data_IF_629762102230
#
_entry.id   IF_629762102230
#
_cell.length_a   1.000
_cell.length_b   1.000
_cell.length_c   1.000
_cell.angle_alpha   90.00
_cell.angle_beta   90.00
_cell.angle_gamma   90.00
#
_symmetry.space_group_name_H-M   'P 1'
#
loop_
_entity.id
_entity.type
_entity.pdbx_description
1 polymer ?
#
# COMPACT_ATOMS: atom_id res chain seq x y z
N UNK A 1 -2.89 6.51 20.96
CA UNK A 1 -4.54 6.65 20.79
C UNK A 1 -4.62 5.45 19.42
N UNK A 2 -5.33 4.71 19.92
CA UNK A 2 -5.93 3.51 18.43
C UNK A 2 -7.50 4.28 18.57
N UNK A 3 -8.01 3.79 16.95
CA UNK A 3 -9.51 3.81 16.82
C UNK A 3 -10.00 2.93 17.57
N UNK A 4 -11.29 2.84 18.16
CA UNK A 4 -12.03 1.86 19.37
C UNK A 4 -12.55 0.73 17.65
N UNK A 5 -12.35 -0.38 17.70
CA UNK A 5 -13.05 -0.98 16.45
C UNK A 5 -14.61 -1.03 16.84
N UNK A 6 -14.93 -0.99 15.85
CA UNK A 6 -16.57 -0.69 15.44
C UNK A 6 -16.82 0.91 15.39
N UNK A 7 -16.82 1.34 16.32
CA UNK A 7 -17.02 2.91 16.62
C UNK A 7 -16.57 4.05 15.20
N UNK A 8 -15.52 3.69 15.11
CA UNK A 8 -15.09 4.12 13.62
C UNK A 8 -14.73 5.79 13.90
N UNK A 9 -13.67 5.93 13.27
CA UNK A 9 -13.30 7.86 12.99
C UNK A 9 -12.39 8.98 14.07
N UNK A 10 -11.13 8.93 14.14
CA UNK A 10 -11.37 10.34 14.37
C UNK A 10 -11.66 11.57 13.79
N UNK A 11 -12.47 12.51 14.29
CA UNK A 11 -12.44 14.33 13.69
C UNK A 11 -11.06 14.67 14.35
N UNK A 12 -10.98 15.36 13.23
CA UNK A 12 -9.54 16.52 13.16
C UNK A 12 -10.21 17.65 13.28
N UNK A 13 -10.04 18.77 13.89
CA UNK A 13 -10.78 20.11 13.17
C UNK A 13 -9.17 20.81 13.03
N UNK A 14 -9.24 21.31 11.90
CA UNK A 14 -8.27 22.15 10.99
C UNK A 14 -8.26 23.68 11.77
N UNK A 15 -7.18 24.06 11.49
CA UNK A 15 -6.79 25.43 12.20
C UNK A 15 -8.39 26.70 11.83
N UNK A 16 -8.75 26.60 10.24
CA UNK A 16 -9.94 27.13 9.65
C UNK A 16 -10.98 26.93 9.70
N UNK A 17 -11.00 26.35 10.95
CA UNK A 17 -12.64 25.43 11.73
C UNK A 17 -13.10 24.49 10.42
N UNK A 18 -12.80 23.92 9.52
CA UNK A 18 -12.98 23.26 8.77
C UNK A 18 -12.70 21.76 9.86
N UNK A 19 -14.11 20.49 9.91
CA UNK A 19 -13.76 19.13 10.10
C UNK A 19 -13.95 18.32 9.40
N UNK A 20 -12.70 17.19 9.30
CA UNK A 20 -12.05 16.08 8.46
C UNK A 20 -12.52 14.93 9.09
N UNK A 21 -12.77 13.51 8.62
CA UNK A 21 -13.05 12.55 9.41
C UNK A 21 -12.09 11.39 8.55
N UNK A 22 -11.03 11.23 9.89
CA UNK A 22 -10.25 10.14 9.08
C UNK A 22 -10.67 8.46 9.65
N UNK A 23 -10.19 7.56 8.63
CA UNK A 23 -10.30 6.33 9.29
C UNK A 23 -8.97 5.96 10.34
N UNK A 24 -7.92 6.42 10.61
CA UNK A 24 -7.16 6.28 11.66
C UNK A 24 -6.48 7.41 11.23
N UNK A 25 -5.26 7.49 12.41
CA UNK A 25 -4.44 8.35 13.45
C UNK A 25 -3.08 8.42 11.68
N UNK A 26 -2.95 7.17 11.30
CA UNK A 26 -1.96 7.21 10.03
C UNK A 26 -2.19 7.77 9.06
N UNK A 27 -4.06 7.78 8.34
CA UNK A 27 -4.42 8.50 7.53
C UNK A 27 -4.68 9.91 7.93
N UNK A 28 -4.78 10.53 9.10
CA UNK A 28 -4.59 11.69 9.02
C UNK A 28 -3.35 12.43 8.47
N UNK A 29 -2.01 11.59 8.63
CA UNK A 29 -0.75 12.09 8.60
C UNK A 29 -1.03 12.04 7.10
N UNK A 30 -0.90 11.17 6.59
CA UNK A 30 -0.80 11.14 5.00
C UNK A 30 -1.46 12.27 4.63
N UNK A 31 -2.85 11.97 4.25
CA UNK A 31 -3.93 13.19 3.86
C UNK A 31 -3.28 14.90 4.25
N UNK A 32 -2.87 15.23 5.44
CA UNK A 32 -2.85 16.17 5.41
C UNK A 32 -2.01 17.10 4.63
N UNK A 33 -0.66 16.03 4.93
CA UNK A 33 0.38 15.76 4.02
C UNK A 33 0.70 15.89 2.61
N UNK A 34 -0.66 15.09 2.00
CA UNK A 34 -1.08 14.82 0.36
C UNK A 34 0.08 13.85 -0.02
N UNK A 35 0.76 13.24 1.08
CA UNK A 35 1.41 12.13 0.63
C UNK A 35 -0.17 10.83 -0.35
N UNK A 36 0.84 10.48 -1.13
CA UNK A 36 0.30 9.21 -1.96
C UNK A 36 0.50 8.31 -2.50
N UNK A 37 2.11 7.80 -2.48
CA UNK A 37 2.52 6.97 -2.59
C UNK A 37 3.17 6.43 -1.23
N UNK A 38 3.32 5.06 -1.58
CA UNK A 38 3.82 3.85 -0.62
C UNK A 38 4.61 2.74 -0.71
N UNK A 39 6.21 3.00 -1.20
CA UNK A 39 6.93 2.07 -1.42
C UNK A 39 6.77 1.68 -0.40
N UNK A 40 7.00 -0.07 -0.42
CA UNK A 40 7.35 -1.17 0.67
C UNK A 40 8.50 -1.96 0.09
N UNK A 41 9.48 -2.20 0.16
CA UNK A 41 10.52 -2.75 -0.10
C UNK A 41 10.43 -4.34 0.43
N UNK A 42 10.40 -5.45 0.31
CA UNK A 42 10.48 -6.29 0.45
C UNK A 42 11.65 -7.72 -0.26
N UNK A 43 12.48 -7.64 1.13
CA UNK A 43 13.82 -8.03 0.24
C UNK A 43 14.29 -9.31 1.26
N UNK A 44 14.00 -10.66 0.62
CA UNK A 44 14.78 -11.83 1.35
C UNK A 44 15.78 -11.59 2.05
N UNK A 45 16.43 -12.27 2.96
CA UNK A 45 17.36 -12.04 3.87
C UNK A 45 17.86 -13.53 4.06
N UNK A 46 19.03 -13.62 4.15
CA UNK A 46 19.69 -15.20 4.45
C UNK A 46 19.90 -15.50 5.58
N UNK A 47 19.26 -16.98 5.73
CA UNK A 47 18.74 -17.67 7.41
C UNK A 47 17.84 -17.00 8.13
N UNK A 48 17.22 -16.01 7.51
CA UNK A 48 16.31 -15.71 8.14
C UNK A 48 14.75 -16.27 6.86
N UNK A 49 14.75 -15.52 5.93
CA UNK A 49 13.69 -15.55 4.98
C UNK A 49 13.49 -17.05 4.36
N UNK A 50 14.43 -18.13 4.83
CA UNK A 50 14.15 -19.45 4.73
C UNK A 50 14.40 -19.61 2.73
N UNK A 51 13.10 -20.31 2.11
CA UNK A 51 12.73 -20.47 0.65
C UNK A 51 12.51 -19.02 0.16
N UNK A 52 12.32 -17.93 0.59
CA UNK A 52 12.30 -16.89 0.37
C UNK A 52 13.40 -15.89 0.36
N UNK A 53 14.70 -16.20 0.08
CA UNK A 53 15.74 -15.49 0.24
C UNK A 53 16.36 -14.35 -0.82
N UNK A 54 15.95 -15.45 -1.95
CA UNK A 54 16.13 -14.47 -3.75
C UNK A 54 15.20 -13.47 -3.56
N UNK A 55 13.98 -13.48 -2.75
CA UNK A 55 13.05 -12.71 -2.72
C UNK A 55 13.60 -10.90 -2.91
N UNK A 56 13.09 -10.13 -4.20
CA UNK A 56 13.26 -8.68 -4.08
C UNK A 56 11.89 -8.10 -4.68
N UNK A 57 11.25 -7.78 -4.23
CA UNK A 57 9.71 -7.66 -4.38
C UNK A 57 9.73 -6.08 -4.24
N UNK A 58 8.97 -5.20 -4.48
CA UNK A 58 8.24 -3.45 -4.00
C UNK A 58 7.08 -3.48 -4.34
N UNK A 59 6.38 -2.94 -3.16
CA UNK A 59 4.57 -2.98 -3.49
C UNK A 59 5.13 -1.34 -3.48
N UNK A 60 4.04 -0.97 -4.54
CA UNK A 60 4.26 0.57 -4.28
C UNK A 60 2.54 0.64 -3.96
N UNK A 61 2.47 1.07 -3.10
CA UNK A 61 0.83 1.31 -2.72
C UNK A 61 0.67 2.72 -2.72
N UNK A 62 -0.81 3.15 -3.59
CA UNK A 62 -1.56 4.45 -3.38
C UNK A 62 -2.34 4.39 -2.30
N UNK A 63 -2.11 5.88 -1.45
CA UNK A 63 -2.73 5.79 -0.08
C UNK A 63 -3.55 6.60 0.38
N UNK A 64 -3.72 7.58 -0.81
CA UNK A 64 -4.63 8.47 -0.98
C UNK A 64 -6.17 8.27 -0.98
N UNK A 65 -6.44 7.48 -1.82
CA UNK A 65 -8.24 7.12 -1.84
C UNK A 65 -8.81 5.41 -2.25
N UNK A 66 -9.29 5.16 -2.56
CA UNK A 66 -9.65 3.33 -2.36
C UNK A 66 -10.97 3.29 -1.00
N UNK A 67 -10.73 2.72 -0.91
CA UNK A 67 -12.10 2.12 0.33
C UNK A 67 -11.26 2.96 1.32
N UNK A 68 -10.21 3.10 1.99
CA UNK A 68 -9.66 3.96 2.67
C UNK A 68 -10.06 5.65 3.00
N UNK A 69 -10.98 6.05 2.25
CA UNK A 69 -11.54 7.42 1.72
C UNK A 69 -12.55 7.28 2.74
N UNK A 70 -12.87 6.27 3.89
CA UNK A 70 -13.65 6.44 4.75
C UNK A 70 -15.33 6.70 4.65
N UNK A 71 -15.57 6.58 3.36
CA UNK A 71 -16.90 7.06 2.85
C UNK A 71 -18.15 5.69 2.85
N UNK A 72 -18.61 5.92 4.63
CA UNK A 72 -19.48 4.34 4.92
C UNK A 72 -20.63 5.12 5.59
N UNK A 73 -21.63 4.25 5.12
CA UNK A 73 -23.30 4.37 6.15
C UNK A 73 -24.13 3.21 6.32
N UNK A 74 -24.86 3.11 7.32
CA UNK A 74 -25.84 2.09 7.33
C UNK A 74 -26.66 2.57 6.56
N UNK A 75 -27.73 1.36 6.04
CA UNK A 75 -29.00 1.12 5.75
C UNK A 75 -29.98 0.82 6.01
N UNK A 76 -31.04 1.35 6.36
CA UNK A 76 -31.86 0.68 7.20
C UNK A 76 -31.55 0.22 8.69
N UNK A 77 -30.74 1.13 9.18
CA UNK A 77 -30.23 0.62 10.59
C UNK A 77 -29.34 -0.37 10.51
N UNK A 78 -29.38 -1.55 11.11
CA UNK A 78 -28.30 -2.90 10.85
C UNK A 78 -28.95 -4.09 9.96
N UNK A 79 -29.73 -3.44 9.32
CA UNK A 79 -29.86 -3.98 8.03
C UNK A 79 -28.95 -4.59 7.30
N UNK A 80 -28.20 -3.27 6.60
CA UNK A 80 -27.23 -3.66 5.66
C UNK A 80 -26.14 -1.90 5.89
N UNK A 81 -24.85 -2.31 5.70
CA UNK A 81 -23.48 -0.79 5.34
C UNK A 81 -22.87 -1.15 4.07
N UNK A 82 -22.55 -0.18 4.07
CA UNK A 82 -22.44 0.30 2.14
C UNK A 82 -21.11 1.15 2.79
N UNK A 83 -19.94 0.54 1.82
CA UNK A 83 -18.74 1.26 2.21
C UNK A 83 -18.40 1.53 0.21
N UNK A 84 -18.21 3.04 0.33
CA UNK A 84 -17.67 3.83 -1.52
C UNK A 84 -16.05 3.36 -1.42
N UNK A 85 -15.95 2.46 -2.49
CA UNK A 85 -14.47 2.71 -3.16
C UNK A 85 -14.21 3.88 -4.08
N UNK A 86 -13.02 4.82 -3.72
CA UNK A 86 -13.07 5.98 -4.56
C UNK A 86 -11.82 5.88 -5.00
N UNK A 87 -12.43 5.77 -6.88
CA UNK A 87 -11.05 5.85 -7.39
C UNK A 87 -10.84 7.34 -7.89
N UNK A 88 -9.85 7.83 -8.49
CA UNK A 88 -9.66 9.27 -9.27
C UNK A 88 -8.76 8.60 -10.13
N UNK A 89 -9.21 9.33 -11.44
CA UNK A 89 -7.96 9.06 -12.49
C UNK A 89 -6.30 9.76 -12.14
N UNK A 90 -6.55 10.67 -11.39
CA UNK A 90 -5.43 11.67 -10.74
C UNK A 90 -4.51 10.87 -9.80
N UNK A 91 -5.34 10.05 -8.91
CA UNK A 91 -4.55 9.62 -8.30
C UNK A 91 -3.97 7.93 -9.06
N UNK A 92 -4.24 7.90 -9.59
CA UNK A 92 -4.14 6.37 -10.40
C UNK A 92 -3.31 6.78 -11.53
N UNK A 93 -3.08 8.17 -11.84
CA UNK A 93 -1.86 8.32 -12.83
C UNK A 93 -0.88 9.16 -12.34
N UNK A 94 -1.00 9.48 -11.28
CA UNK A 94 0.63 9.75 -10.13
C UNK A 94 0.84 8.53 -9.70
N UNK A 95 0.10 7.46 -9.04
CA UNK A 95 0.77 6.51 -8.51
C UNK A 95 1.52 5.40 -9.56
N UNK A 96 0.81 5.23 -10.62
CA UNK A 96 1.34 4.73 -11.81
C UNK A 96 2.81 5.38 -11.99
N UNK A 97 2.75 6.33 -12.70
CA UNK A 97 4.43 7.13 -12.67
C UNK A 97 5.20 6.84 -12.03
N UNK A 98 4.61 7.40 -10.58
CA UNK A 98 5.68 7.16 -9.20
C UNK A 98 6.16 5.76 -9.38
N UNK A 99 5.54 4.99 -9.75
CA UNK A 99 5.55 3.12 -10.12
C UNK A 99 7.16 2.89 -10.88
N UNK A 100 6.95 3.73 -11.94
CA UNK A 100 7.71 4.00 -13.23
C UNK A 100 8.73 4.51 -13.40
N UNK A 101 8.93 5.60 -12.50
CA UNK A 101 10.18 6.55 -12.47
C UNK A 101 10.86 5.74 -11.18
N UNK A 102 10.54 5.22 -10.20
CA UNK A 102 10.75 4.24 -9.03
C UNK A 102 11.42 3.35 -9.80
N UNK A 103 11.00 2.61 -10.72
CA UNK A 103 11.51 1.20 -11.51
C UNK A 103 12.80 1.76 -12.15
N UNK A 104 13.03 2.80 -13.13
CA UNK A 104 14.03 3.10 -13.87
C UNK A 104 14.86 4.06 -12.53
N UNK A 105 14.39 4.39 -11.96
CA UNK A 105 15.54 5.35 -10.53
C UNK A 105 16.58 4.10 -9.94
N UNK A 106 15.64 3.22 -9.61
CA UNK A 106 16.42 1.85 -9.21
C UNK A 106 16.97 0.33 -9.60
N UNK A 107 16.85 0.86 -10.89
CA UNK A 107 16.74 -0.16 -12.03
C UNK A 107 16.23 -1.47 -11.96
N UNK A 108 14.78 -1.55 -11.62
CA UNK A 108 14.12 -2.26 -11.71
C UNK A 108 13.81 -2.48 -13.32
N UNK A 109 13.06 -4.04 -13.75
CA UNK A 109 12.99 -4.03 -15.10
C UNK A 109 11.67 -4.39 -15.34
N UNK A 110 10.61 -4.63 -14.30
CA UNK A 110 9.52 -5.13 -14.59
C UNK A 110 8.22 -4.24 -13.46
N UNK A 111 6.97 -3.92 -13.89
CA UNK A 111 5.90 -3.34 -13.36
C UNK A 111 4.59 -3.58 -13.33
N UNK A 112 4.55 -4.60 -12.25
CA UNK A 112 2.72 -5.43 -12.32
C UNK A 112 2.02 -4.43 -12.11
N UNK A 113 0.84 -4.04 -12.45
CA UNK A 113 -0.28 -3.42 -12.20
C UNK A 113 -0.95 -4.38 -11.25
N UNK A 114 -1.54 -4.34 -10.18
CA UNK A 114 -2.73 -5.43 -9.46
C UNK A 114 -4.14 -5.30 -9.26
N UNK A 115 -4.90 -5.74 -9.76
CA UNK A 115 -6.16 -5.33 -9.80
C UNK A 115 -7.39 -6.18 -8.84
N UNK A 116 -8.52 -6.22 -9.28
CA UNK A 116 -9.65 -7.08 -9.90
C UNK A 116 -11.18 -6.42 -10.91
N UNK A 117 -10.35 -5.99 -11.53
CA UNK A 117 -11.02 -5.02 -12.84
C UNK A 117 -12.66 -6.21 -13.38
N UNK A 118 -12.16 -7.60 -13.11
CA UNK A 118 -12.74 -8.26 -13.91
C UNK A 118 -14.56 -8.71 -13.02
N UNK A 119 -14.08 -8.40 -11.77
CA UNK A 119 -15.40 -8.34 -10.93
C UNK A 119 -15.96 -6.79 -10.75
N UNK A 120 -15.07 -5.95 -10.26
CA UNK A 120 -14.86 -4.13 -10.15
C UNK A 120 -14.85 -3.92 -11.33
N UNK A 121 -15.46 -3.60 -12.12
CA UNK A 121 -15.05 -2.88 -13.41
C UNK A 121 -15.14 -1.40 -13.62
N UNK A 122 -15.72 -0.48 -12.65
CA UNK A 122 -15.38 0.89 -12.57
C UNK A 122 -14.31 1.35 -12.11
N UNK A 123 -14.28 0.92 -10.84
CA UNK A 123 -12.65 1.41 -10.08
C UNK A 123 -11.73 0.88 -10.26
N UNK A 124 -11.58 -0.48 -10.37
CA UNK A 124 -10.47 -1.41 -10.88
C UNK A 124 -10.05 -1.13 -11.98
N UNK A 125 -11.06 -0.86 -13.15
CA UNK A 125 -10.88 -0.60 -14.52
C UNK A 125 -10.56 0.05 -14.77
N UNK A 126 -10.88 1.67 -14.14
CA UNK A 126 -10.23 2.68 -14.53
C UNK A 126 -8.88 3.14 -13.92
N UNK A 127 -8.43 2.46 -12.96
CA UNK A 127 -7.12 2.00 -12.40
C UNK A 127 -6.06 1.60 -13.34
N UNK A 128 -6.68 0.43 -13.76
CA UNK A 128 -6.15 -0.32 -15.05
C UNK A 128 -5.75 0.35 -16.34
N UNK A 129 -7.16 1.08 -16.90
CA UNK A 129 -6.82 1.92 -17.60
C UNK A 129 -6.13 2.36 -18.35
N UNK A 130 -5.60 3.66 -16.45
CA UNK A 130 -4.58 4.34 -16.32
C UNK A 130 -3.41 4.07 -16.41
N UNK A 131 -3.24 2.83 -15.81
CA UNK A 131 -1.60 2.27 -15.66
C UNK A 131 -1.45 1.75 -17.39
N UNK A 132 -2.50 1.24 -17.86
CA UNK A 132 -1.81 0.93 -19.41
C UNK A 132 -1.68 1.72 -19.94
N UNK A 133 -2.25 3.40 -20.07
CA UNK A 133 -2.18 4.20 -20.39
C UNK A 133 -0.30 5.18 -19.99
N UNK A 134 -0.36 5.51 -19.10
CA UNK A 134 1.44 5.82 -18.21
C UNK A 134 2.03 4.45 -18.84
N UNK A 135 2.04 3.49 -18.79
CA UNK A 135 2.86 2.68 -19.38
C UNK A 135 3.59 2.62 -20.84
N UNK A 136 3.00 3.46 -21.39
CA UNK A 136 3.05 3.53 -22.85
C UNK A 136 4.33 4.20 -23.17
N UNK A 137 4.27 5.47 -22.07
CA UNK A 137 5.50 6.76 -21.82
C UNK A 137 6.39 6.19 -21.48
N UNK A 138 6.50 4.26 -21.13
CA UNK A 138 7.90 3.76 -20.33
C UNK A 138 8.11 2.54 -21.19
N UNK A 139 8.58 2.59 -22.70
CA UNK A 139 8.73 1.63 -23.13
C UNK A 139 9.80 0.68 -22.71
N UNK A 140 10.96 1.29 -22.24
CA UNK A 140 12.04 0.56 -21.64
C UNK A 140 11.75 0.09 -20.14
N UNK A 141 10.48 -0.20 -20.04
CA UNK A 141 10.25 -1.01 -18.39
C UNK A 141 9.20 -2.37 -19.12
N UNK A 142 9.29 -3.34 -18.88
CA UNK A 142 8.13 -4.18 -19.01
C UNK A 142 7.01 -3.94 -18.12
N UNK A 143 5.93 -3.92 -18.58
CA UNK A 143 4.47 -3.96 -17.85
C UNK A 143 3.52 -4.99 -17.68
N UNK A 144 3.23 -5.44 -17.45
CA UNK A 144 2.05 -6.33 -17.05
C UNK A 144 0.70 -6.39 -16.24
N UNK A 145 -0.18 -7.04 -16.23
CA UNK A 145 -1.28 -6.96 -14.99
C UNK A 145 -1.64 -8.54 -14.42
N UNK A 146 -2.15 -8.01 -13.45
CA UNK A 146 -2.28 -9.51 -12.67
C UNK A 146 -3.62 -8.92 -11.59
N UNK A 147 -4.92 -10.15 -11.75
CA UNK A 147 -5.78 -9.89 -10.72
C UNK A 147 -4.95 -10.24 -9.26
N UNK A 148 -5.53 -10.08 -8.19
CA UNK A 148 -5.09 -9.52 -6.90
C UNK A 148 -5.09 -10.61 -5.83
N UNK A 149 -5.98 -11.63 -6.55
CA UNK A 149 -5.82 -13.30 -5.97
C UNK A 149 -5.13 -13.83 -6.38
N UNK A 150 -4.62 -13.86 -7.53
CA UNK A 150 -3.77 -14.88 -8.20
C UNK A 150 -2.43 -14.13 -7.90
N UNK A 151 -2.00 -12.78 -7.86
CA UNK A 151 -0.67 -12.13 -7.58
C UNK A 151 -0.52 -12.43 -5.81
N UNK A 152 -1.48 -12.77 -4.78
CA UNK A 152 -1.05 -13.22 -3.10
C UNK A 152 -0.97 -14.73 -3.44
N UNK A 153 -1.62 -15.52 -4.26
CA UNK A 153 -1.06 -16.72 -5.04
C UNK A 153 0.72 -16.78 -5.10
N UNK A 154 0.67 -16.23 -6.42
CA UNK A 154 1.63 -16.28 -6.57
C UNK A 154 3.35 -15.29 -5.40
N UNK A 155 2.59 -14.54 -5.10
CA UNK A 155 3.64 -14.39 -4.05
C UNK A 155 3.87 -15.58 -2.78
N UNK A 156 2.93 -16.00 -2.29
CA UNK A 156 2.85 -17.43 -1.69
C UNK A 156 4.00 -17.84 -2.22
N UNK A 157 3.93 -18.57 -3.56
CA UNK A 157 4.41 -19.78 -4.34
C UNK A 157 5.72 -19.66 -4.80
N UNK A 158 5.60 -18.42 -5.85
CA UNK A 158 6.64 -17.72 -6.59
C UNK A 158 7.18 -16.50 -6.70
N UNK A 159 7.40 -15.88 -5.42
CA UNK A 159 7.81 -14.26 -4.66
C UNK A 159 8.85 -14.07 -6.47
N UNK A 160 9.72 -14.39 -6.43
CA UNK A 160 10.68 -13.95 -7.42
C UNK A 160 9.87 -13.47 -8.95
N UNK A 161 8.57 -13.87 -8.89
CA UNK A 161 8.14 -13.54 -10.88
C UNK A 161 7.91 -11.94 -10.77
N UNK A 162 8.16 -11.29 -9.66
CA UNK A 162 7.93 -9.81 -9.49
C UNK A 162 8.64 -9.34 -8.87
N UNK A 163 9.15 -7.78 -9.47
CA UNK A 163 10.03 -6.99 -9.14
C UNK A 163 9.66 -5.47 -8.83
N UNK A 164 8.50 -4.91 -9.22
CA UNK A 164 7.58 -3.79 -8.69
C UNK A 164 6.25 -3.78 -8.91
N UNK A 165 5.31 -3.65 -7.71
CA UNK A 165 3.65 -3.78 -7.98
C UNK A 165 3.34 -2.87 -7.34
N UNK A 166 2.89 -2.20 -8.40
CA UNK A 166 1.56 -0.93 -8.27
C UNK A 166 0.00 -1.41 -7.74
N UNK A 167 -0.39 -0.82 -7.04
CA UNK A 167 -1.70 -1.29 -6.86
C UNK A 167 -2.68 -0.16 -5.94
N UNK A 168 -4.23 -0.21 -5.62
CA UNK A 168 -4.59 0.69 -4.98
C UNK A 168 -4.28 0.44 -3.46
N UNK A 169 -5.01 1.16 -2.88
CA UNK A 169 -4.40 1.35 -0.99
C UNK A 169 -5.34 0.13 -0.63
N UNK A 170 -6.29 -0.63 -0.44
CA UNK A 170 -6.29 -2.02 -0.40
C UNK A 170 -5.69 -3.34 -0.09
N UNK A 171 -5.65 -3.43 -1.88
CA UNK A 171 -4.87 -4.32 -2.01
C UNK A 171 -3.13 -3.76 -2.03
N UNK A 172 -2.64 -2.67 -1.82
CA UNK A 172 -1.56 -2.92 -1.10
C UNK A 172 -0.99 -3.22 0.19
N UNK A 173 -1.99 -2.76 1.05
CA UNK A 173 -1.88 -2.72 2.38
C UNK A 173 -1.85 -4.56 2.56
N UNK A 174 -2.79 -5.32 2.23
CA UNK A 174 -2.62 -6.53 2.37
C UNK A 174 -1.29 -7.19 1.54
N UNK A 175 -1.01 -7.05 0.12
CA UNK A 175 0.16 -7.79 0.06
C UNK A 175 1.70 -7.29 0.60
N UNK A 176 1.68 -6.40 1.05
CA UNK A 176 3.23 -5.51 1.28
C UNK A 176 3.14 -6.27 2.21
N UNK A 177 1.75 -6.71 3.31
CA UNK A 177 1.93 -7.15 4.73
C UNK A 177 2.36 -8.60 4.35
N UNK A 178 1.60 -9.49 3.49
CA UNK A 178 2.37 -10.81 3.19
C UNK A 178 3.22 -10.92 2.40
N UNK A 179 3.95 -9.75 1.67
CA UNK A 179 5.32 -9.79 1.55
C UNK A 179 6.36 -9.47 2.61
N UNK A 180 6.36 -8.63 3.87
CA UNK A 180 6.73 -8.76 4.93
C UNK A 180 6.92 -10.01 6.00
N UNK A 181 5.41 -10.86 5.70
CA UNK A 181 5.55 -12.44 6.26
C UNK A 181 6.55 -13.26 5.62
N UNK A 182 6.41 -12.98 4.06
CA UNK A 182 7.15 -13.98 3.29
C UNK A 182 9.04 -13.55 3.54
N UNK A 183 9.23 -12.40 3.52
CA UNK A 183 10.59 -12.47 4.14
C UNK A 183 11.48 -12.49 5.33
N UNK A 184 9.82 -12.61 6.33
CA UNK A 184 10.12 -13.49 7.87
C UNK A 184 8.95 -12.82 8.95
N UNK A 185 9.12 -11.39 8.84
CA UNK A 185 8.56 -11.22 9.57
C UNK A 185 7.69 -9.65 9.39
N UNK A 186 6.41 -9.28 10.20
CA UNK A 186 5.99 -7.65 9.97
C UNK A 186 6.65 -6.34 10.13
N UNK A 187 7.51 -6.70 11.12
CA UNK A 187 8.56 -6.03 11.95
C UNK A 187 9.59 -5.69 11.14
N UNK A 188 9.97 -6.34 9.89
CA UNK A 188 11.12 -6.27 9.22
C UNK A 188 10.55 -5.55 7.79
N UNK A 189 9.35 -4.79 7.58
CA UNK A 189 8.44 -4.34 6.88
C UNK A 189 9.42 -3.22 7.18
N UNK A 190 9.88 -1.99 6.05
CA UNK A 190 9.65 -0.95 5.56
C UNK A 190 8.88 -0.17 5.08
N UNK A 191 9.04 1.35 5.51
CA UNK A 191 7.96 2.15 4.42
C UNK A 191 7.72 3.29 4.24
N UNK A 192 7.65 4.00 2.85
CA UNK A 192 7.58 5.48 3.62
C UNK A 192 6.60 6.39 2.94
N UNK A 193 6.19 7.17 3.10
CA UNK A 193 4.65 7.83 2.98
C UNK A 193 5.28 8.63 1.73
N UNK A 194 5.01 8.92 0.50
CA UNK A 194 5.97 10.40 -0.28
C UNK A 194 4.74 10.91 -0.69
N UNK A 195 4.40 12.42 -0.38
CA UNK A 195 4.01 13.35 -1.10
C UNK A 195 5.25 14.26 -2.12
N UNK A 196 4.65 15.21 -2.92
CA UNK A 196 5.23 16.21 -3.67
C UNK A 196 6.38 17.31 -2.66
N UNK A 197 5.99 17.62 -1.85
CA UNK A 197 6.29 18.61 -1.04
C UNK A 197 6.75 17.75 0.65
N UNK A 198 6.85 16.53 0.98
CA UNK A 198 7.69 15.88 2.30
C UNK A 198 7.84 14.26 1.81
N UNK A 199 8.47 13.66 3.02
CA UNK A 199 8.18 12.25 3.03
C UNK A 199 8.31 11.77 4.64
N UNK A 200 7.73 10.79 4.59
CA UNK A 200 7.68 10.44 6.06
C UNK A 200 7.89 8.99 6.29
N UNK A 201 8.95 8.55 6.82
CA UNK A 201 9.34 6.87 6.92
C UNK A 201 8.23 6.82 8.26
N UNK A 202 8.09 5.00 8.06
CA UNK A 202 7.75 4.52 8.78
C UNK A 202 7.94 2.75 8.78
N UNK A 203 8.03 1.99 10.32
CA UNK A 203 7.83 0.61 9.92
C UNK A 203 6.19 0.28 9.13
N UNK A 204 6.38 -0.80 8.92
CA UNK A 204 4.92 -1.39 8.36
C UNK A 204 4.09 -1.41 9.50
N UNK A 205 4.42 -1.95 10.77
CA UNK A 205 3.58 -2.41 11.53
C UNK A 205 3.58 -0.91 13.02
N UNK A 206 2.74 -0.72 13.26
CA UNK A 206 2.97 -0.32 14.82
C UNK A 206 2.15 -1.88 15.75
N UNK A 207 3.05 -1.97 16.54
CA UNK A 207 2.58 -2.92 17.41
C UNK A 207 1.18 -2.92 17.46
N UNK A 208 0.90 -4.83 17.52
CA UNK A 208 -0.56 -4.54 18.40
C UNK A 208 0.13 -5.14 19.70
N UNK A 209 -1.10 -4.95 20.48
CA UNK A 209 -0.57 -4.91 22.16
C UNK A 209 -1.01 -6.46 22.40
N UNK A 210 -0.08 -7.41 22.34
CA UNK A 210 0.26 -8.68 22.52
C UNK A 210 1.31 -8.41 23.09
N UNK A 211 1.15 -9.43 24.85
CA UNK A 211 1.87 -9.56 25.95
C UNK A 211 2.38 -8.27 26.51
N UNK A 212 1.34 -8.03 27.75
CA UNK A 212 1.89 -7.11 29.34
C UNK A 212 3.57 -7.72 29.80
N UNK A 213 3.89 -6.86 29.80
CA UNK A 213 5.52 -6.69 30.33
C UNK A 213 6.78 -7.81 29.55
N UNK A 214 6.42 -7.88 28.62
CA UNK A 214 7.63 -8.26 27.62
C UNK A 214 7.64 -7.01 26.81
N UNK A 215 8.23 -5.97 26.59
CA UNK A 215 8.87 -4.97 25.59
C UNK A 215 9.88 -5.69 24.77
N UNK A 216 10.10 -6.01 23.74
CA UNK A 216 10.88 -6.48 22.86
C UNK A 216 10.98 -5.68 21.66
N UNK A 217 11.57 -4.08 22.20
CA UNK A 217 11.67 -3.18 20.99
C UNK A 217 13.13 -3.78 20.58
N UNK A 218 12.95 -4.78 19.42
CA UNK A 218 13.87 -4.93 18.47
C UNK A 218 13.31 -3.96 17.17
N UNK A 219 14.54 -2.56 17.40
CA UNK A 219 14.36 -1.90 16.09
C UNK A 219 15.64 -2.40 15.90
N UNK A 220 15.13 -3.89 14.46
CA UNK A 220 16.34 -4.44 13.87
C UNK A 220 16.87 -3.20 13.42
N UNK A 221 18.60 -2.83 13.17
CA UNK A 221 19.31 -1.63 12.19
C UNK A 221 18.94 -2.10 11.15
N UNK A 222 18.08 -3.33 10.40
CA UNK A 222 18.15 -3.31 8.81
C UNK A 222 17.27 -2.35 7.90
N UNK A 223 17.01 -1.24 8.72
CA UNK A 223 15.90 0.05 7.84
C UNK A 223 17.31 -0.02 6.62
N UNK A 224 17.25 -0.19 5.51
CA UNK A 224 18.11 0.12 4.43
C UNK A 224 18.38 1.36 4.02
N UNK A 225 19.13 2.39 4.04
CA UNK A 225 19.39 3.69 4.11
C UNK A 225 18.70 4.52 2.88
N UNK A 226 18.47 3.59 2.26
CA UNK A 226 18.62 4.15 0.33
C UNK A 226 17.14 4.16 0.02
N UNK A 227 15.82 4.36 0.95
CA UNK A 227 14.73 4.44 0.41
C UNK A 227 14.59 6.13 -0.39
#
# INVERSE_FOLDING_TARGET
>A
MSVEKMKGRFVYQRKDGSSHIYPSNNNVIRQELDCFACPRPAKGIPGISGKNADMDVVVIREISEGIYSAIEHRIGGDTASEAVKLITKKGAERIANYAFEYALKYGRKKVTCVHKANAISLTDGLFLETFRRVAKNYPQIESDDLMVDATAFYLATEPTRFDVIVTMNQYGDILSDLCAGLVGSLGLGAGANIGDQCSVLKPVMVLPRILPGKILQIQHPCFCPEL
#
